data_IF_263350923207
#
_entry.id   IF_263350923207
#
_cell.length_a   1.000
_cell.length_b   1.000
_cell.length_c   1.000
_cell.angle_alpha   90.00
_cell.angle_beta   90.00
_cell.angle_gamma   90.00
#
_symmetry.space_group_name_H-M   'P 1'
#
loop_
_entity.id
_entity.type
_entity.pdbx_description
1 polymer ?
#
# COMPACT_ATOMS: atom_id res chain seq x y z
N UNK A 1 -8.09 -3.85 10.26
CA UNK A 1 -7.17 -2.99 10.47
C UNK A 1 -6.40 -2.59 9.30
N UNK A 2 -6.04 -1.47 9.75
CA UNK A 2 -5.50 -0.38 8.34
C UNK A 2 -3.76 -0.09 7.91
N UNK A 3 -3.38 -0.37 7.05
CA UNK A 3 -1.81 -0.36 6.92
C UNK A 3 -1.76 0.99 5.71
N UNK A 4 -1.41 2.29 5.92
CA UNK A 4 -1.44 3.19 4.99
C UNK A 4 -0.10 3.59 4.59
N UNK A 5 0.58 3.10 3.42
CA UNK A 5 1.69 3.37 3.37
C UNK A 5 2.61 1.98 3.48
N UNK A 6 1.91 0.91 3.49
CA UNK A 6 2.10 -0.74 3.36
C UNK A 6 3.33 -1.04 2.72
N UNK A 7 4.19 -0.22 1.74
CA UNK A 7 5.03 -0.66 1.47
C UNK A 7 5.28 -2.26 0.66
N UNK A 8 6.07 -2.96 1.16
CA UNK A 8 6.14 -4.02 0.80
C UNK A 8 6.00 -5.02 1.73
N UNK A 9 5.01 -5.01 3.01
CA UNK A 9 3.94 -5.52 3.91
C UNK A 9 4.47 -5.81 5.16
N UNK A 10 5.93 -5.16 5.52
CA UNK A 10 6.77 -5.49 6.76
C UNK A 10 5.70 -5.14 8.11
N UNK A 11 4.91 -4.41 8.22
CA UNK A 11 3.73 -4.00 8.81
C UNK A 11 2.83 -4.91 8.67
N UNK A 12 2.27 -4.72 7.33
CA UNK A 12 1.08 -5.44 7.11
C UNK A 12 1.02 -7.35 7.55
N UNK A 13 1.89 -7.69 7.70
CA UNK A 13 2.24 -8.77 8.39
C UNK A 13 1.90 -9.35 9.80
N UNK A 14 3.14 -8.43 10.18
CA UNK A 14 2.23 -8.23 11.61
C UNK A 14 1.17 -7.72 12.33
N UNK A 15 0.34 -7.36 11.29
CA UNK A 15 -1.02 -6.93 11.45
C UNK A 15 -1.93 -8.04 11.22
N UNK A 16 -1.42 -9.00 10.34
CA UNK A 16 -2.31 -9.79 9.85
C UNK A 16 -2.39 -11.19 11.02
N UNK A 17 -0.91 -11.00 11.55
CA UNK A 17 -0.98 -12.12 12.73
C UNK A 17 -1.87 -11.54 14.15
N UNK A 18 -2.03 -10.25 14.23
CA UNK A 18 -2.52 -9.46 15.53
C UNK A 18 -3.78 -9.68 15.12
N UNK A 19 -4.41 -9.49 13.97
CA UNK A 19 -6.05 -9.99 13.95
C UNK A 19 -6.58 -11.48 13.76
N UNK A 20 -5.46 -12.05 13.21
CA UNK A 20 -6.18 -13.42 12.83
C UNK A 20 -6.94 -13.79 11.97
N UNK A 21 -6.89 -15.20 11.90
CA UNK A 21 -8.31 -15.50 10.98
C UNK A 21 -9.74 -14.39 10.59
N UNK A 22 -10.08 -13.91 12.27
CA UNK A 22 -11.75 -13.25 11.85
C UNK A 22 -11.26 -12.02 11.86
N UNK A 23 -10.35 -11.27 12.04
CA UNK A 23 -10.11 -10.29 11.30
C UNK A 23 -9.53 -9.77 9.84
N UNK A 24 -9.38 -8.64 9.55
CA UNK A 24 -9.41 -8.14 7.77
C UNK A 24 -7.91 -7.19 8.02
N UNK A 25 -7.34 -7.22 7.35
CA UNK A 25 -6.36 -6.38 6.84
C UNK A 25 -6.33 -5.53 5.73
N UNK A 26 -6.44 -4.15 5.64
CA UNK A 26 -6.68 -3.63 4.38
C UNK A 26 -5.29 -2.18 4.30
N UNK A 27 -4.37 -2.64 2.91
CA UNK A 27 -2.94 -2.33 2.63
C UNK A 27 -3.09 -1.48 2.24
N UNK A 28 -3.28 -0.15 2.21
CA UNK A 28 -2.69 0.93 1.28
C UNK A 28 -1.29 1.27 1.08
N UNK A 29 -1.43 0.79 -0.36
CA UNK A 29 0.57 1.27 -1.08
C UNK A 29 0.35 2.06 -2.85
N UNK A 30 0.77 3.25 -2.94
CA UNK A 30 0.96 3.79 -4.06
C UNK A 30 1.92 2.79 -5.26
N UNK A 31 3.12 2.87 -4.34
CA UNK A 31 4.07 2.46 -5.30
C UNK A 31 3.51 1.05 -6.13
N UNK A 32 3.24 0.92 -7.19
CA UNK A 32 3.35 -0.83 -7.54
C UNK A 32 4.47 -1.55 -7.15
N UNK A 33 5.34 -1.57 -7.68
CA UNK A 33 5.95 -2.43 -7.30
C UNK A 33 6.08 -3.33 -5.73
N UNK A 34 5.84 -1.97 -4.96
CA UNK A 34 5.99 -2.49 -3.60
C UNK A 34 4.39 -2.84 -2.92
N UNK A 35 3.54 -2.37 -3.49
CA UNK A 35 1.63 -3.15 -3.72
C UNK A 35 2.13 -4.77 -3.85
N UNK A 36 2.57 -4.76 -4.98
CA UNK A 36 3.09 -6.35 -5.90
C UNK A 36 3.84 -6.91 -4.89
N UNK A 37 4.91 -6.64 -4.14
CA UNK A 37 5.20 -7.19 -3.10
C UNK A 37 4.50 -7.82 -1.64
N UNK A 38 3.61 -6.65 -1.59
CA UNK A 38 2.96 -6.59 -0.27
C UNK A 38 1.67 -7.56 -0.80
N UNK A 39 1.25 -7.82 -2.16
CA UNK A 39 0.09 -8.82 -3.08
C UNK A 39 1.26 -10.58 -2.67
N UNK A 40 2.09 -10.54 -2.21
CA UNK A 40 2.98 -12.05 -1.98
C UNK A 40 2.63 -12.60 -0.78
N UNK A 41 2.38 -11.86 0.19
CA UNK A 41 1.83 -12.13 1.56
C UNK A 41 0.63 -13.04 1.13
N UNK A 42 -0.27 -12.82 0.27
CA UNK A 42 -1.86 -13.36 0.07
C UNK A 42 -1.59 -14.98 -0.41
N UNK A 43 -1.80 -16.09 0.50
CA UNK A 43 -1.35 -17.20 0.13
C UNK A 43 -2.44 -18.35 1.54
N UNK A 44 -2.86 -19.25 0.26
CA UNK A 44 -4.07 -19.98 0.90
C UNK A 44 -4.07 -20.73 2.05
N UNK A 45 -2.22 -21.06 2.21
CA UNK A 45 -2.31 -21.57 3.39
C UNK A 45 -1.47 -21.05 4.46
N UNK A 46 -1.79 -19.40 4.35
CA UNK A 46 -1.25 -18.44 5.68
C UNK A 46 -2.13 -17.03 5.54
N UNK A 47 -2.50 -16.36 4.78
CA UNK A 47 -3.19 -15.02 4.98
C UNK A 47 -4.07 -15.24 3.54
N UNK A 48 -5.62 -15.09 4.32
CA UNK A 48 -6.68 -15.23 3.09
C UNK A 48 -7.25 -14.17 3.03
N UNK A 49 -6.92 -13.23 4.60
CA UNK A 49 -7.73 -12.34 5.15
C UNK A 49 -6.90 -10.73 4.98
N UNK A 50 -6.31 -10.09 3.77
CA UNK A 50 -5.46 -9.21 3.45
C UNK A 50 -6.23 -8.40 2.41
N UNK A 51 -6.94 -7.57 2.23
CA UNK A 51 -6.37 -6.33 1.11
C UNK A 51 -5.88 -5.14 0.62
N UNK A 52 -5.38 -5.53 -0.53
CA UNK A 52 -3.95 -4.48 -1.41
C UNK A 52 -4.86 -3.97 -2.54
N UNK A 53 -4.89 -2.24 -1.50
CA UNK A 53 -5.51 -1.17 -2.47
C UNK A 53 -4.53 -0.58 -2.65
N UNK A 54 -3.59 -0.48 -4.47
CA UNK A 54 -2.75 0.34 -5.29
C UNK A 54 -3.18 1.71 -5.32
N UNK A 55 -2.98 2.62 -4.17
CA UNK A 55 -3.87 4.09 -3.92
C UNK A 55 -2.84 4.08 -3.29
N UNK A 56 -2.83 5.67 -2.47
CA UNK A 56 -2.65 6.60 -1.59
C UNK A 56 -4.04 7.22 -1.31
N UNK A 57 -3.87 7.24 0.22
CA UNK A 57 -5.12 7.90 0.71
C UNK A 57 -4.68 9.79 0.20
N UNK A 58 -6.19 10.05 0.07
CA UNK A 58 -6.16 11.61 0.22
C UNK A 58 -7.23 12.10 0.54
N UNK A 59 -7.70 13.49 0.35
CA UNK A 59 -9.00 14.32 0.56
C UNK A 59 -9.77 14.07 -0.73
N UNK A 60 -9.41 13.51 -1.56
CA UNK A 60 -10.09 13.98 -2.91
C UNK A 60 -9.85 12.62 -4.06
N UNK A 61 -10.52 12.02 -4.87
CA UNK A 61 -10.52 11.37 -5.61
C UNK A 61 -9.15 11.86 -6.65
N UNK A 62 -8.62 11.14 -7.53
CA UNK A 62 -7.55 11.41 -9.18
C UNK A 62 -6.51 10.82 -8.89
N UNK A 63 -5.36 11.35 -9.61
CA UNK A 63 -4.12 11.28 -9.72
C UNK A 63 -3.08 12.12 -9.02
N UNK A 64 -2.11 11.42 -8.53
CA UNK A 64 -0.70 12.41 -8.27
C UNK A 64 0.55 11.44 -8.20
N UNK A 65 1.43 12.55 -8.44
CA UNK A 65 2.89 12.01 -8.63
C UNK A 65 3.85 11.55 -7.57
N UNK A 66 4.18 10.39 -7.29
CA UNK A 66 4.67 9.84 -6.52
C UNK A 66 6.63 9.83 -6.80
N UNK A 67 7.31 10.65 -5.89
CA UNK A 67 8.44 10.75 -5.63
C UNK A 67 9.09 8.70 -5.40
N UNK A 68 9.30 8.59 -6.34
CA UNK A 68 10.10 6.96 -5.88
C UNK A 68 11.79 6.41 -6.30
N UNK A 69 12.33 5.79 -5.20
CA UNK A 69 13.84 5.94 -5.40
C UNK A 69 13.72 4.49 -6.44
N UNK A 70 15.37 4.83 -6.78
CA UNK A 70 15.68 3.62 -7.66
C UNK A 70 15.86 2.54 -7.14
N UNK A 71 15.69 2.26 -5.87
CA UNK A 71 15.79 1.39 -5.13
C UNK A 71 14.04 0.90 -4.66
N UNK A 72 13.14 -0.40 -5.25
CA UNK A 72 11.82 -0.47 -4.80
C UNK A 72 11.62 -0.57 -3.45
N UNK A 73 12.47 -1.43 -2.81
CA UNK A 73 12.59 -1.46 -1.27
C UNK A 73 12.58 -0.39 -0.19
N UNK A 74 13.41 0.60 -0.84
CA UNK A 74 13.30 1.85 -0.15
C UNK A 74 12.45 2.15 0.43
N UNK A 75 12.56 2.79 2.20
CA UNK A 75 10.68 3.42 2.85
C UNK A 75 10.80 4.95 2.54
N UNK A 76 11.38 5.65 1.30
CA UNK A 76 11.21 7.12 1.47
C UNK A 76 10.41 7.66 0.26
N UNK A 77 9.69 7.05 -0.41
CA UNK A 77 8.85 7.29 -1.25
C UNK A 77 7.53 8.59 -0.74
N UNK A 78 7.78 9.58 -1.83
CA UNK A 78 6.82 10.68 -1.07
C UNK A 78 6.18 11.63 -2.13
N UNK A 79 5.16 11.61 -1.96
CA UNK A 79 4.20 12.81 -2.94
C UNK A 79 4.98 13.75 -3.17
N UNK A 80 5.37 14.19 -4.22
CA UNK A 80 6.18 15.77 -4.51
C UNK A 80 5.85 16.07 -6.37
N UNK A 81 5.79 17.13 -6.14
CA UNK A 81 5.52 17.96 -7.67
C UNK A 81 6.91 17.95 -8.50
N UNK A 82 7.75 17.92 -8.01
CA UNK A 82 9.43 18.31 -8.57
C UNK A 82 10.17 17.01 -8.33
N UNK A 83 10.46 15.99 -8.51
CA UNK A 83 11.58 14.85 -8.90
C UNK A 83 12.44 14.02 -10.05
N UNK A 84 13.15 13.95 -10.01
CA UNK A 84 14.08 13.66 -11.01
C UNK A 84 13.42 11.89 -11.53
N UNK A 85 12.62 11.59 -10.86
CA UNK A 85 11.81 10.07 -10.90
C UNK A 85 10.40 10.03 -10.17
N UNK A 86 9.67 10.30 -11.29
CA UNK A 86 7.97 10.10 -10.53
C UNK A 86 7.59 9.09 -11.15
N UNK A 87 6.07 8.45 -11.09
CA UNK A 87 5.17 7.82 -10.76
C UNK A 87 3.81 8.41 -10.84
N UNK A 88 3.09 8.72 -11.80
CA UNK A 88 1.74 8.98 -11.27
C UNK A 88 1.11 7.70 -10.82
N UNK A 89 0.43 7.96 -9.70
CA UNK A 89 -0.26 7.21 -9.24
C UNK A 89 -1.92 7.37 -8.88
N UNK A 90 -2.72 6.49 -8.50
CA UNK A 90 -3.94 6.85 -8.11
C UNK A 90 -4.44 7.21 -6.64
N UNK A 91 -4.92 8.17 -6.41
CA UNK A 91 -5.37 8.88 -4.97
C UNK A 91 -6.93 8.50 -4.79
N UNK A 92 -6.92 8.18 -3.40
CA UNK A 92 -8.61 7.98 -3.19
C UNK A 92 -8.98 8.31 -1.87
N UNK A 93 -10.33 8.50 -1.32
CA UNK A 93 -10.44 8.69 -0.25
C UNK A 93 -10.69 7.23 0.46
N UNK A 94 -10.80 7.55 1.77
CA UNK A 94 -10.58 6.08 2.63
C UNK A 94 -12.88 5.56 2.83
N UNK A 95 -13.03 6.25 2.85
CA UNK A 95 -14.76 6.34 2.69
C UNK A 95 -15.18 5.42 1.16
N UNK A 96 -14.21 5.37 0.28
CA UNK A 96 -14.74 4.84 -0.72
C UNK A 96 -13.87 3.53 -1.01
N UNK A 97 -13.40 3.23 0.03
CA UNK A 97 -12.34 1.89 0.03
C UNK A 97 -13.36 0.65 1.10
N UNK A 98 -14.12 1.19 1.76
CA UNK A 98 -14.74 0.07 2.50
C UNK A 98 -16.71 0.81 3.29
#
# INVERSE_FOLDING_TARGET
MWDIGANIGFYTRKFLDIVGTEGHVVAVEPAPSSANACRKLINPNSYTNLTVVESALSSDVGTAELSVDEDPSSPNNRLSKSSSNTLTISVTTGDLLL
#
